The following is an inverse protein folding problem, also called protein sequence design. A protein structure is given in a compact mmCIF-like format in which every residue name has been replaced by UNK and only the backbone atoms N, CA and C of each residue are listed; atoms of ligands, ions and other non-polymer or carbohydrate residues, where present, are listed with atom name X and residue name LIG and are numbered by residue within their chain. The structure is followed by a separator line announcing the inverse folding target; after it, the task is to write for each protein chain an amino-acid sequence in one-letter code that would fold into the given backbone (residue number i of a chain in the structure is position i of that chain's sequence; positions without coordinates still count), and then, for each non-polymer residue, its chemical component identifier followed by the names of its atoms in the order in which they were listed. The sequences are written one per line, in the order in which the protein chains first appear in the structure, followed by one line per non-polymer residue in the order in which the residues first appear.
data_IF_293144560018
#
_entry.id   IF_293144560018
#
_cell.length_a   1.000
_cell.length_b   1.000
_cell.length_c   1.000
_cell.angle_alpha   90.00
_cell.angle_beta   90.00
_cell.angle_gamma   90.00
#
_symmetry.space_group_name_H-M   'P 1'
#
loop_
_entity.id
_entity.type
_entity.pdbx_description
1 polymer ?
#
# COMPACT_ATOMS: atom_id res chain seq x y z
N UNK A 1 -19.72 1.22 -1.16
CA UNK A 1 -19.23 0.28 -2.20
C UNK A 1 -17.76 0.32 -1.92
N UNK A 2 -17.05 -1.14 -1.57
CA UNK A 2 -15.71 -1.44 -1.05
C UNK A 2 -14.94 -1.64 -3.09
N UNK A 3 -13.80 -1.15 -2.56
CA UNK A 3 -12.66 -1.01 -4.04
C UNK A 3 -11.59 -2.05 -3.72
N UNK A 4 -11.63 -3.43 -4.43
CA UNK A 4 -10.31 -4.13 -4.42
C UNK A 4 -9.50 -3.99 -5.26
N UNK A 5 -8.58 -5.03 -5.52
CA UNK A 5 -7.56 -5.01 -6.37
C UNK A 5 -6.95 -5.81 -6.53
N UNK A 6 -6.59 -6.11 -7.95
CA UNK A 6 -6.17 -7.46 -9.19
C UNK A 6 -5.09 -6.88 -9.77
N UNK A 7 -4.94 -8.02 -9.54
CA UNK A 7 -3.28 -7.95 -10.98
C UNK A 7 -2.10 -9.07 -10.72
N UNK A 8 -1.19 -8.75 -11.17
CA UNK A 8 -0.33 -9.67 -11.41
C UNK A 8 1.21 -9.38 -11.06
N UNK A 9 2.12 -10.13 -10.71
CA UNK A 9 3.93 -9.79 -10.90
C UNK A 9 4.30 -10.60 -12.12
N UNK A 10 4.70 -9.66 -13.02
CA UNK A 10 4.75 -9.70 -14.04
C UNK A 10 6.93 -10.20 -13.87
N UNK A 11 7.63 -10.87 -14.99
CA UNK A 11 8.69 -10.56 -14.88
C UNK A 11 9.68 -10.79 -16.76
N UNK A 12 10.92 -10.34 -16.83
CA UNK A 12 11.10 -10.07 -18.28
C UNK A 12 12.21 -11.19 -18.38
N UNK A 13 11.56 -12.45 -19.31
CA UNK A 13 13.28 -13.26 -18.99
C UNK A 13 14.49 -12.55 -20.37
N UNK A 14 15.44 -12.15 -19.85
CA UNK A 14 16.30 -11.71 -20.94
C UNK A 14 17.53 -12.71 -21.24
N UNK A 15 17.86 -13.47 -20.22
CA UNK A 15 19.16 -13.64 -19.87
C UNK A 15 19.78 -14.80 -21.19
N UNK A 16 18.62 -15.11 -22.26
CA UNK A 16 19.20 -15.83 -23.08
C UNK A 16 18.38 -15.92 -24.74
N UNK A 17 17.99 -14.57 -24.92
CA UNK A 17 17.14 -13.66 -25.77
C UNK A 17 17.23 -12.55 -26.27
N UNK A 18 17.63 -12.39 -27.54
CA UNK A 18 18.02 -11.03 -28.12
C UNK A 18 16.79 -10.25 -28.01
N UNK A 19 17.34 -8.76 -27.84
CA UNK A 19 16.19 -7.41 -27.50
C UNK A 19 15.42 -7.92 -27.85
N UNK A 20 14.46 -8.26 -29.06
CA UNK A 20 13.38 -8.41 -29.83
C UNK A 20 12.51 -9.65 -29.44
N UNK A 21 13.15 -10.24 -28.87
CA UNK A 21 12.39 -11.51 -28.32
C UNK A 21 11.93 -11.69 -27.12
N UNK A 22 12.55 -10.30 -25.84
CA UNK A 22 12.08 -10.05 -24.74
C UNK A 22 10.81 -9.82 -24.78
N UNK A 23 9.89 -10.61 -23.85
CA UNK A 23 8.26 -10.34 -23.00
C UNK A 23 8.21 -10.45 -21.64
N UNK A 24 7.05 -10.35 -20.86
CA UNK A 24 6.73 -10.32 -20.67
C UNK A 24 5.87 -11.57 -19.94
N UNK A 25 6.01 -11.96 -19.00
CA UNK A 25 5.36 -12.92 -18.46
C UNK A 25 4.68 -12.85 -17.34
N UNK A 26 3.51 -12.93 -16.86
CA UNK A 26 2.54 -13.33 -16.04
C UNK A 26 3.39 -14.15 -14.98
N UNK A 27 3.53 -13.95 -13.58
CA UNK A 27 4.78 -15.03 -13.04
C UNK A 27 3.56 -15.62 -11.61
N UNK A 28 2.88 -14.94 -11.28
CA UNK A 28 1.56 -15.17 -10.43
C UNK A 28 0.68 -13.94 -10.13
N UNK A 29 -0.85 -14.20 -9.92
CA UNK A 29 -1.68 -13.46 -9.30
C UNK A 29 -1.96 -13.17 -7.85
N UNK A 30 -1.75 -11.30 -8.00
CA UNK A 30 -1.59 -10.75 -6.50
C UNK A 30 -2.35 -11.44 -5.26
N UNK A 31 -3.58 -11.98 -5.98
CA UNK A 31 -4.59 -12.46 -5.36
C UNK A 31 -4.52 -13.69 -4.24
N UNK A 32 -3.16 -14.20 -4.75
CA UNK A 32 -2.83 -15.69 -3.97
C UNK A 32 -1.46 -15.13 -3.19
N UNK A 33 -1.09 -13.75 -3.11
CA UNK A 33 -0.04 -13.43 -2.12
C UNK A 33 -0.70 -12.50 -1.26
N UNK A 34 -1.79 -11.73 -1.45
CA UNK A 34 -2.64 -10.45 -1.16
C UNK A 34 -3.82 -10.61 -1.09
N UNK A 35 -4.45 -10.81 0.27
CA UNK A 35 -6.00 -11.16 -0.09
C UNK A 35 -7.07 -9.63 1.06
N UNK A 36 -5.89 -8.10 1.26
CA UNK A 36 -6.41 -7.59 2.02
C UNK A 36 -7.09 -6.18 1.24
N UNK A 37 -7.72 -5.27 1.61
CA UNK A 37 -8.62 -4.29 1.26
C UNK A 37 -8.16 -2.85 1.76
N UNK A 38 -7.16 -2.73 1.45
CA UNK A 38 -5.97 -1.66 2.08
C UNK A 38 -6.11 0.00 1.28
N UNK A 39 -6.86 0.62 1.47
CA UNK A 39 -6.88 1.83 0.95
C UNK A 39 -5.92 3.22 1.45
N UNK A 40 -5.30 2.77 2.45
CA UNK A 40 -3.87 3.58 2.80
C UNK A 40 -3.02 2.58 1.42
N UNK A 41 -3.10 1.78 1.48
CA UNK A 41 -1.58 0.91 0.33
C UNK A 41 -2.15 1.30 -0.55
N UNK A 42 -3.51 1.45 -1.30
CA UNK A 42 -4.18 1.76 -2.72
C UNK A 42 -3.45 2.95 -2.98
N UNK A 43 -3.80 4.14 -1.99
CA UNK A 43 -3.50 5.01 -2.38
C UNK A 43 -2.12 5.92 -2.10
N UNK A 44 -1.67 5.06 -0.72
CA UNK A 44 -0.22 5.36 -1.03
C UNK A 44 0.74 4.79 -2.11
N UNK A 45 0.75 3.53 -2.77
CA UNK A 45 0.64 3.07 -4.13
C UNK A 45 0.75 4.14 -5.63
N UNK A 46 -0.93 4.02 -5.79
CA UNK A 46 -1.80 3.92 -7.06
C UNK A 46 -2.60 5.41 -7.01
N UNK A 47 -2.58 6.16 -6.09
CA UNK A 47 -3.45 6.78 -5.78
C UNK A 47 -4.68 6.40 -5.76
N UNK A 48 -5.31 5.33 -5.89
CA UNK A 48 -6.37 5.07 -5.30
C UNK A 48 -7.02 5.17 -4.57
N UNK A 49 -8.43 5.75 -4.20
CA UNK A 49 -9.17 6.39 -3.06
C UNK A 49 -8.23 6.48 -1.78
N UNK A 50 -7.26 7.71 -2.26
CA UNK A 50 -6.18 7.89 -1.87
C UNK A 50 -6.83 8.53 -0.31
N UNK A 51 -7.01 7.96 0.76
CA UNK A 51 -7.23 8.60 2.44
C UNK A 51 -5.78 9.22 2.94
N UNK A 52 -4.34 9.25 2.61
CA UNK A 52 -3.43 9.34 3.30
C UNK A 52 -2.43 9.68 3.00
N UNK A 53 -2.84 10.94 1.42
CA UNK A 53 -2.32 12.03 0.91
C UNK A 53 -0.34 12.19 1.07
N UNK A 54 -0.35 10.89 0.45
CA UNK A 54 0.98 10.73 -0.12
C UNK A 54 0.95 11.03 -1.39
N UNK A 55 2.05 11.26 -2.21
CA UNK A 55 2.48 11.50 -3.36
C UNK A 55 2.53 10.34 -3.96
N UNK A 56 1.67 9.62 -4.78
CA UNK A 56 1.27 8.43 -5.18
C UNK A 56 2.67 7.57 -5.99
N UNK A 57 3.12 6.47 -6.07
CA UNK A 57 4.50 6.12 -6.44
C UNK A 57 4.35 5.87 -8.46
N UNK A 58 3.19 5.36 -7.87
CA UNK A 58 2.82 4.99 -9.96
C UNK A 58 1.09 5.22 -9.96
N UNK A 59 1.15 7.00 -10.14
CA UNK A 59 -0.33 6.94 -10.36
C UNK A 59 -0.80 6.93 -12.16
N UNK A 60 -2.45 6.55 -11.86
CA UNK A 60 -2.88 6.19 -13.11
C UNK A 60 -2.22 6.25 -14.85
N UNK A 61 -1.48 5.08 -14.63
CA UNK A 61 -0.13 5.11 -15.55
C UNK A 61 -0.90 3.52 -16.63
N UNK A 62 -1.85 3.62 -16.59
CA UNK A 62 -2.98 2.50 -17.23
C UNK A 62 -1.63 1.04 -16.71
N UNK A 63 -2.51 0.14 -18.09
CA UNK A 63 -1.61 -0.78 -18.30
C UNK A 63 -0.29 -0.58 -19.07
N UNK A 64 0.84 -1.05 -18.66
CA UNK A 64 1.62 -1.25 -19.93
C UNK A 64 1.80 -1.64 -21.26
N UNK A 65 2.23 -0.57 -21.92
CA UNK A 65 2.08 -1.39 -23.18
C UNK A 65 2.52 -2.53 -23.82
N UNK A 66 3.21 -2.93 -23.24
CA UNK A 66 3.94 -4.49 -23.21
C UNK A 66 3.73 -5.38 -22.33
N UNK A 67 2.36 -5.17 -21.68
CA UNK A 67 1.52 -5.94 -20.40
C UNK A 67 2.07 -7.43 -21.33
N UNK A 68 1.67 -8.28 -19.94
CA UNK A 68 1.86 -9.87 -20.62
C UNK A 68 0.03 -10.38 -21.21
N UNK A 69 0.27 -11.13 -21.90
CA UNK A 69 -0.85 -12.01 -22.37
C UNK A 69 -1.60 -12.26 -21.61
N UNK A 70 -1.13 -13.10 -20.37
CA UNK A 70 -2.06 -13.79 -19.05
C UNK A 70 -2.45 -12.22 -18.47
N UNK A 71 -1.79 -11.22 -18.33
CA UNK A 71 -2.71 -10.05 -18.08
C UNK A 71 -3.26 -9.34 -17.95
N UNK A 72 -3.03 -9.34 -19.67
CA UNK A 72 -4.50 -8.56 -21.02
C UNK A 72 -5.51 -9.11 -20.47
N UNK A 73 -5.24 -10.85 -20.83
CA UNK A 73 -6.52 -11.53 -21.37
C UNK A 73 -7.58 -11.66 -19.36
N UNK A 74 -6.45 -11.59 -18.28
CA UNK A 74 -7.46 -11.43 -17.28
C UNK A 74 -8.28 -9.72 -17.07
N UNK A 75 -7.23 -9.04 -17.16
CA UNK A 75 -7.89 -7.49 -17.08
C UNK A 75 -9.21 -7.08 -17.63
N UNK A 76 -8.90 -7.59 -19.38
CA UNK A 76 -9.94 -7.65 -20.06
C UNK A 76 -11.27 -8.77 -19.71
N UNK A 77 -11.63 -9.45 -19.36
CA UNK A 77 -12.54 -10.20 -18.22
C UNK A 77 -12.94 -9.50 -17.23
N UNK A 78 -12.12 -8.43 -16.77
CA UNK A 78 -13.21 -7.19 -15.69
C UNK A 78 -12.88 -5.91 -16.36
N UNK A 79 -13.00 -5.70 -17.53
CA UNK A 79 -12.45 -4.23 -18.32
C UNK A 79 -14.03 -3.54 -18.42
N UNK A 80 -15.34 -4.14 -18.06
CA UNK A 80 -16.83 -3.46 -17.87
C UNK A 80 -16.47 -2.84 -16.10
N UNK A 81 -16.07 -3.76 -15.30
CA UNK A 81 -15.76 -3.00 -13.90
C UNK A 81 -14.24 -2.14 -13.50
N UNK A 82 -13.62 -2.36 -14.35
CA UNK A 82 -12.06 -2.04 -13.78
C UNK A 82 -12.17 -0.34 -13.90
N UNK A 83 -12.00 0.57 -12.84
CA UNK A 83 -12.10 1.86 -13.05
C UNK A 83 -10.94 2.36 -12.73
N UNK A 84 -9.31 1.96 -12.54
CA UNK A 84 -8.48 2.59 -12.64
C UNK A 84 -7.42 1.25 -13.04
N UNK A 85 -6.35 1.31 -13.64
CA UNK A 85 -5.01 0.46 -13.79
C UNK A 85 -3.62 1.14 -13.82
N UNK A 86 -2.78 0.78 -13.31
CA UNK A 86 -1.74 1.24 -12.95
C UNK A 86 -0.46 0.00 -12.99
N UNK A 87 0.96 0.33 -12.74
CA UNK A 87 2.46 -0.58 -12.31
C UNK A 87 3.03 -0.22 -12.16
N UNK A 88 3.81 -0.39 -11.10
CA UNK A 88 5.26 -0.67 -10.86
C UNK A 88 6.39 -1.11 -10.50
N UNK A 89 7.57 -0.76 -10.82
CA UNK A 89 8.54 -1.63 -11.05
C UNK A 89 9.63 -2.19 -9.50
N UNK A 90 10.12 -2.79 -9.64
CA UNK A 90 10.72 -3.43 -8.76
C UNK A 90 11.60 -2.19 -8.27
N UNK A 91 12.59 -2.30 -9.24
CA UNK A 91 13.31 -1.09 -9.33
C UNK A 91 12.99 -0.15 -8.42
N UNK A 92 11.74 0.97 -8.76
CA UNK A 92 11.02 1.69 -8.14
C UNK A 92 10.90 1.90 -6.85
N UNK A 93 10.49 0.57 -6.47
CA UNK A 93 10.13 0.00 -4.98
C UNK A 93 10.96 -0.25 -4.01
N UNK A 94 12.39 -0.45 -4.78
CA UNK A 94 13.30 -0.97 -3.87
C UNK A 94 14.06 0.72 -3.75
N UNK A 95 13.87 1.80 -4.55
CA UNK A 95 14.50 3.05 -4.48
C UNK A 95 13.76 3.90 -3.70
N UNK A 96 12.39 3.42 -3.13
CA UNK A 96 11.57 4.17 -2.27
C UNK A 96 11.85 4.21 -1.03
N UNK A 97 11.92 5.67 -0.79
CA UNK A 97 11.92 6.17 0.80
C UNK A 97 10.78 5.83 1.62
N UNK A 98 10.78 4.40 2.02
CA UNK A 98 9.65 3.73 3.46
C UNK A 98 9.14 4.65 4.32
N UNK A 99 10.22 5.28 5.04
CA UNK A 99 10.13 6.05 5.86
C UNK A 99 9.47 7.37 5.58
N UNK A 100 9.73 7.86 4.39
CA UNK A 100 8.89 9.48 3.96
C UNK A 100 7.46 9.46 4.46
N UNK A 101 7.24 10.72 5.26
CA UNK A 101 5.77 11.02 5.73
C UNK A 101 4.99 11.51 5.11
N UNK A 102 3.62 11.04 5.04
CA UNK A 102 2.59 12.24 4.36
C UNK A 102 2.58 13.75 4.07
N UNK A 103 2.68 14.13 3.18
CA UNK A 103 2.28 15.69 3.23
C UNK A 103 1.06 16.70 4.41
N UNK A 104 0.21 15.91 4.92
CA UNK A 104 -0.93 15.88 5.32
C UNK A 104 -0.85 14.98 6.91
N UNK A 105 -1.41 15.84 7.72
CA UNK A 105 -1.94 14.96 8.80
C UNK A 105 -2.89 14.14 8.65
N UNK A 106 -3.21 12.76 8.70
CA UNK A 106 -3.97 11.63 8.54
C UNK A 106 -4.68 12.01 10.27
N UNK A 107 -6.28 11.89 8.74
CA UNK A 107 -7.62 12.68 10.08
C UNK A 107 -7.47 11.16 10.61
N UNK A 108 -6.74 9.85 10.71
CA UNK A 108 -7.20 8.95 12.01
C UNK A 108 -6.23 9.10 12.92
N UNK A 109 -6.74 8.77 13.86
CA UNK A 109 -5.75 8.41 14.80
C UNK A 109 -5.34 7.59 15.31
N UNK A 110 -4.14 7.25 15.69
CA UNK A 110 -2.58 6.22 15.17
C UNK A 110 -2.45 5.79 16.94
N UNK A 111 -2.49 4.05 16.59
CA UNK A 111 -2.55 3.75 17.99
C UNK A 111 -0.92 2.99 17.64
N UNK A 112 -0.62 3.08 18.73
CA UNK A 112 1.04 2.73 18.99
C UNK A 112 1.00 1.36 19.53
N UNK A 113 1.91 0.39 19.69
CA UNK A 113 2.01 -0.59 20.70
C UNK A 113 3.54 -0.68 21.06
N UNK A 114 3.88 -0.71 22.18
CA UNK A 114 5.28 -0.52 22.34
C UNK A 114 5.84 -2.34 22.29
N UNK A 115 6.76 -2.72 21.47
CA UNK A 115 7.43 -3.62 21.30
C UNK A 115 8.35 -4.27 22.15
N UNK A 116 8.79 -5.59 22.74
CA UNK A 116 9.61 -6.52 23.90
C UNK A 116 10.56 -5.15 23.75
N UNK A 117 11.53 -4.83 22.83
CA UNK A 117 12.72 -4.20 22.58
C UNK A 117 12.74 -2.84 23.23
N UNK A 118 11.46 -2.48 23.47
CA UNK A 118 10.91 -1.09 23.98
C UNK A 118 10.62 0.04 22.65
N UNK A 119 10.95 0.08 21.42
CA UNK A 119 10.53 0.28 20.62
C UNK A 119 8.84 0.70 20.48
N UNK A 120 8.04 1.96 19.80
CA UNK A 120 6.81 2.05 19.24
C UNK A 120 6.60 1.86 18.10
N UNK A 121 5.65 0.75 17.75
CA UNK A 121 5.53 0.07 16.13
C UNK A 121 3.83 0.67 16.37
N UNK A 122 3.35 0.85 14.78
CA UNK A 122 2.13 1.13 14.61
C UNK A 122 1.33 0.21 14.79
N UNK A 123 0.41 0.22 15.71
CA UNK A 123 -0.89 -0.83 15.37
C UNK A 123 -1.65 -1.03 14.92
N UNK A 124 -2.96 0.50 14.79
CA UNK A 124 -3.48 0.17 13.49
C UNK A 124 -3.86 1.81 13.74
N UNK A 125 -4.77 2.28 12.98
CA UNK A 125 -5.45 3.63 12.66
C UNK A 125 -6.77 3.50 12.90
N UNK A 126 -7.41 4.19 14.03
CA UNK A 126 -8.87 4.59 14.49
C UNK A 126 -9.39 2.88 15.70
N UNK A 127 -7.95 2.14 16.03
CA UNK A 127 -7.78 1.23 16.92
C UNK A 127 -8.44 1.75 18.40
N UNK A 128 -9.03 0.71 18.73
CA UNK A 128 -9.18 0.87 20.23
C UNK A 128 -9.98 2.47 20.76
N UNK A 129 -10.94 2.57 20.09
CA UNK A 129 -11.40 3.96 20.05
C UNK A 129 -12.54 4.42 21.28
N UNK A 130 -13.00 2.94 21.63
CA UNK A 130 -13.05 3.17 23.16
C UNK A 130 -12.56 3.47 24.29
N UNK A 131 -10.88 3.36 24.21
CA UNK A 131 -9.83 3.68 25.11
C UNK A 131 -9.71 5.20 24.79
N UNK A 132 -9.52 4.98 23.36
CA UNK A 132 -9.50 6.63 23.21
C UNK A 132 -10.29 7.46 23.70
N UNK A 133 -11.77 7.60 23.69
CA UNK A 133 -12.63 7.81 24.10
C UNK A 133 -12.38 8.25 25.76
N UNK A 134 -12.11 7.17 26.53
CA UNK A 134 -12.11 7.37 27.73
C UNK A 134 -11.08 8.32 28.19
N UNK A 135 -9.71 8.15 27.43
CA UNK A 135 -8.54 8.87 28.11
C UNK A 135 -8.86 10.77 27.53
N UNK A 136 -8.92 10.85 26.04
CA UNK A 136 -8.85 12.39 25.81
C UNK A 136 -10.30 12.84 26.14
N UNK A 137 -11.18 12.38 26.59
CA UNK A 137 -12.68 12.94 27.16
C UNK A 137 -13.92 13.03 25.66
N UNK A 138 -13.39 13.17 24.24
CA UNK A 138 -14.79 13.18 23.86
C UNK A 138 -15.90 12.50 23.60
N UNK A 139 -16.84 12.82 23.92
CA UNK A 139 -18.21 12.34 23.27
C UNK A 139 -18.78 12.58 22.11
N UNK A 140 -17.64 13.11 20.95
CA UNK A 140 -18.31 13.26 19.79
C UNK A 140 -17.55 12.61 18.71
N UNK A 141 -18.44 11.82 17.55
CA UNK A 141 -18.20 10.84 16.95
C UNK A 141 -17.09 11.55 16.15
N UNK A 142 -16.90 12.62 15.69
CA UNK A 142 -16.11 13.39 14.76
C UNK A 142 -14.65 13.35 15.59
N UNK A 143 -14.82 13.90 16.61
CA UNK A 143 -13.12 13.83 17.80
C UNK A 143 -12.76 12.11 17.52
N UNK A 144 -13.65 11.44 17.63
CA UNK A 144 -13.20 9.97 17.98
C UNK A 144 -12.77 9.36 16.66
N UNK A 145 -13.70 9.84 15.49
CA UNK A 145 -12.84 8.95 14.14
C UNK A 145 -11.98 9.66 13.30
N UNK A 146 -12.15 11.18 13.46
CA UNK A 146 -11.44 12.03 12.85
C UNK A 146 -10.32 12.98 13.85
N UNK A 147 -9.85 12.47 14.91
CA UNK A 147 -8.67 13.00 16.03
C UNK A 147 -8.17 13.91 15.21
N UNK A 148 -7.53 13.91 13.60
CA UNK A 148 -6.65 14.69 12.90
C UNK A 148 -7.18 15.39 12.72
N UNK A 149 -8.21 16.04 12.18
CA UNK A 149 -9.24 17.28 12.58
C UNK A 149 -9.13 17.76 13.15
N UNK A 150 -9.39 17.42 14.17
CA UNK A 150 -9.31 18.02 15.96
C UNK A 150 -8.45 18.70 16.30
N UNK A 151 -7.58 17.61 16.97
CA UNK A 151 -6.27 17.75 17.54
C UNK A 151 -4.81 18.13 16.40
N UNK A 152 -3.91 18.85 17.23
CA UNK A 152 -3.05 19.56 16.42
C UNK A 152 -1.79 18.16 16.21
N UNK A 153 -1.31 18.37 15.05
CA UNK A 153 -0.05 17.01 14.98
C UNK A 153 0.74 17.10 16.32
N UNK A 154 0.85 15.80 16.37
CA UNK A 154 1.81 15.76 17.80
C UNK A 154 1.23 15.19 19.26
N UNK A 155 -0.24 16.01 18.56
CA UNK A 155 -1.03 15.49 20.17
C UNK A 155 -0.87 13.89 20.72
N UNK A 156 -0.53 13.16 21.82
CA UNK A 156 -0.36 12.74 22.51
C UNK A 156 -1.36 11.92 23.63
N UNK A 157 -2.05 10.42 23.99
CA UNK A 157 -2.25 10.07 25.15
C UNK A 157 -1.86 8.61 25.29
N UNK A 158 -0.46 8.41 26.05
CA UNK A 158 0.07 7.68 26.72
C UNK A 158 -0.50 6.45 27.67
N UNK A 159 -0.61 5.65 26.99
CA UNK A 159 -1.71 4.75 28.00
C UNK A 159 -0.56 3.13 28.41
N UNK A 160 0.45 3.22 29.39
CA UNK A 160 0.85 2.11 29.64
C UNK A 160 1.89 1.55 28.45
N UNK A 161 1.28 0.38 27.52
CA UNK A 161 2.56 0.07 26.55
C UNK A 161 1.86 0.41 25.08
N UNK A 162 0.47 1.45 25.65
CA UNK A 162 0.00 1.81 24.34
C UNK A 162 -0.10 3.43 24.60
N UNK A 163 0.11 3.87 23.07
CA UNK A 163 0.31 5.36 22.92
C UNK A 163 -1.00 5.64 21.25
N UNK A 164 -1.89 6.55 21.81
CA UNK A 164 -2.63 7.17 21.16
C UNK A 164 -1.88 8.51 20.24
N UNK A 165 -1.53 8.54 19.25
CA UNK A 165 -1.65 9.78 18.76
C UNK A 165 -1.98 10.12 17.51
N UNK A 166 -1.62 11.43 17.50
CA UNK A 166 -2.29 12.37 15.59
C UNK A 166 -1.17 12.49 15.22
N UNK A 167 -0.91 12.52 13.80
CA UNK A 167 0.47 12.43 13.50
C UNK A 167 0.28 12.27 11.84
N UNK A 168 1.43 12.22 10.79
CA UNK A 168 1.44 11.96 9.53
C UNK A 168 1.80 10.26 9.38
N UNK A 169 1.33 9.64 8.60
CA UNK A 169 1.37 8.33 8.33
C UNK A 169 2.91 8.53 7.22
N UNK A 170 3.77 7.13 8.15
CA UNK A 170 4.76 6.61 7.18
C UNK A 170 4.55 5.90 6.05
N UNK A 171 5.13 6.10 5.16
CA UNK A 171 4.70 5.37 3.77
C UNK A 171 4.77 3.94 4.02
N UNK A 172 5.98 2.94 4.73
CA UNK A 172 5.61 1.59 5.23
C UNK A 172 4.67 1.41 6.80
N UNK A 173 4.21 2.71 6.92
CA UNK A 173 2.70 2.21 7.91
C UNK A 173 1.62 2.08 7.12
N UNK A 174 1.60 2.41 6.05
CA UNK A 174 0.53 2.66 4.85
C UNK A 174 0.40 1.16 4.06
N UNK A 175 1.75 0.80 3.78
CA UNK A 175 2.45 -0.70 3.41
C UNK A 175 2.78 -1.62 3.89
N UNK A 176 1.68 -1.98 4.74
CA UNK A 176 2.81 -2.37 6.36
C UNK A 176 3.04 -3.73 5.63
N UNK A 177 4.89 -4.53 5.98
CA UNK A 177 4.88 -5.75 5.66
C UNK A 177 4.36 -6.48 5.83
N UNK A 178 3.74 -7.11 6.81
CA UNK A 178 2.73 -7.81 7.49
C UNK A 178 1.46 -8.09 6.24
N UNK A 179 1.05 -6.97 5.43
CA UNK A 179 0.10 -7.32 4.55
C UNK A 179 0.83 -6.96 3.19
N UNK A 180 1.90 -6.84 2.56
CA UNK A 180 2.40 -6.63 1.36
C UNK A 180 3.63 -7.68 1.28
N UNK A 181 3.98 -7.71 2.60
CA UNK A 181 5.42 -8.55 2.57
C UNK A 181 5.90 -9.72 1.72
N UNK A 182 4.34 -10.57 1.38
CA UNK A 182 4.63 -11.56 0.62
C UNK A 182 5.02 -11.28 -1.10
N UNK A 183 4.17 -9.99 -1.50
CA UNK A 183 4.03 -9.85 -2.86
C UNK A 183 5.23 -8.66 -3.12
N UNK A 184 6.18 -8.52 -1.83
CA UNK A 184 7.49 -7.72 -1.86
C UNK A 184 8.67 -9.11 -1.95
N UNK A 185 8.79 -9.97 -0.94
CA UNK A 185 9.07 -11.25 -1.09
C UNK A 185 9.59 -11.89 -2.67
N UNK A 186 7.92 -11.91 -3.23
CA UNK A 186 7.90 -12.68 -4.70
C UNK A 186 8.71 -11.90 -5.73
N UNK A 187 8.32 -10.23 -5.53
CA UNK A 187 9.06 -9.57 -6.33
C UNK A 187 10.53 -9.34 -6.20
N UNK A 188 10.82 -9.61 -5.32
CA UNK A 188 12.84 -9.45 -4.91
C UNK A 188 13.42 -10.82 -5.40
N UNK A 189 12.68 -11.77 -4.99
CA UNK A 189 13.13 -12.97 -5.88
C UNK A 189 13.42 -13.16 -6.87
N UNK A 190 12.15 -12.57 -7.71
CA UNK A 190 12.20 -12.52 -9.01
C UNK A 190 13.34 -11.45 -9.43
N UNK A 191 13.38 -10.59 -9.30
CA UNK A 191 14.42 -9.45 -9.56
C UNK A 191 15.83 -9.73 -9.19
N UNK A 192 16.04 -10.82 -8.51
CA UNK A 192 17.62 -11.47 -7.88
C UNK A 192 17.44 -12.27 -9.53
N UNK A 193 16.90 -12.44 -10.45
CA UNK A 193 16.65 -13.32 -11.17
C UNK A 193 16.30 -12.72 -12.89
N UNK A 194 16.21 -11.42 -12.76
CA UNK A 194 15.70 -10.86 -14.43
C UNK A 194 15.92 -9.49 -14.13
N UNK A 195 16.69 -9.12 -13.05
CA UNK A 195 16.81 -7.70 -12.85
C UNK A 195 16.28 -7.00 -12.16
N UNK A 196 15.98 -5.67 -11.51
CA UNK A 196 15.33 -5.19 -10.89
C UNK A 196 13.96 -4.18 -11.60
N UNK A 197 14.80 -3.99 -13.15
CA UNK A 197 13.84 -3.33 -14.02
C UNK A 197 12.60 -4.35 -14.77
N UNK A 198 12.99 -5.72 -14.65
CA UNK A 198 13.04 -6.93 -15.38
C UNK A 198 11.73 -7.46 -14.87
N UNK A 199 11.32 -6.76 -13.38
CA UNK A 199 9.92 -7.44 -12.66
C UNK A 199 9.20 -5.80 -12.20
N UNK A 200 7.83 -6.29 -12.44
CA UNK A 200 6.90 -5.01 -11.88
C UNK A 200 5.50 -5.72 -11.59
N UNK A 201 4.83 -5.45 -10.80
CA UNK A 201 3.62 -5.37 -10.27
C UNK A 201 2.69 -4.75 -11.38
N UNK A 202 1.73 -5.37 -11.99
CA UNK A 202 0.49 -4.46 -12.70
C UNK A 202 -0.74 -4.90 -12.07
N UNK A 203 -1.18 -4.26 -11.78
CA UNK A 203 -2.48 -4.05 -11.13
C UNK A 203 -3.86 -3.25 -11.99
N UNK A 204 -5.17 -3.53 -11.51
CA UNK A 204 -6.24 -3.04 -11.34
C UNK A 204 -7.30 -2.96 -10.36
N UNK A 205 -8.63 -2.24 -10.90
CA UNK A 205 -9.08 -1.54 -9.07
C UNK A 205 -10.60 -2.18 -9.81
N UNK A 206 -11.20 -2.53 -9.35
CA UNK A 206 -12.54 -3.01 -9.26
C UNK A 206 -13.37 -2.07 -8.26
N UNK A 207 -14.51 -1.28 -8.05
CA UNK A 207 -15.32 -0.19 -7.11
C UNK A 207 -16.86 -0.48 -6.95
#
# INVERSE_FOLDING_TARGET
MGTDIHGFVECRWDRWLDEDDRSWSGAIDIAHLYNGRSYAAFGALFGVRDTTRFRPLAHDRGLPPDVSPETLADFESWSSDATAASWITWAELAATDWDEAANEVDHCLHEYRRSPDGTWALHGRNSSLARFAELAGPSDPEALYRAGRIYPEGTEWPDGDRLFRVGRLRRKDAVPDSEWGAVWSVMRRLASLHGDEGVRLVVWFEG
#
